data_IF_397336980350
#
_entry.id   IF_397336980350
#
_cell.length_a   1.000
_cell.length_b   1.000
_cell.length_c   1.000
_cell.angle_alpha   90.00
_cell.angle_beta   90.00
_cell.angle_gamma   90.00
#
_symmetry.space_group_name_H-M   'P 1'
#
loop_
_entity.id
_entity.type
_entity.pdbx_description
1 polymer ?
#
# COMPACT_ATOMS: atom_id res chain seq x y z
N UNK A 1 -18.14 -2.66 2.88
CA UNK A 1 -17.83 -1.64 1.76
C UNK A 1 -17.20 -2.64 0.74
N UNK A 2 -17.76 -2.32 -0.51
CA UNK A 2 -17.36 -3.48 -1.71
C UNK A 2 -16.21 -3.87 -1.66
N UNK A 3 -15.46 -2.71 -1.42
CA UNK A 3 -13.86 -3.05 -1.79
C UNK A 3 -13.29 -4.49 -0.65
N UNK A 4 -13.84 -4.16 0.63
CA UNK A 4 -13.34 -4.91 1.46
C UNK A 4 -13.69 -6.72 1.46
N UNK A 5 -15.11 -6.55 1.35
CA UNK A 5 -15.54 -8.09 0.77
C UNK A 5 -14.87 -8.66 -0.49
N UNK A 6 -14.55 -7.63 -1.85
CA UNK A 6 -13.83 -7.84 -2.59
C UNK A 6 -12.57 -9.05 -1.87
N UNK A 7 -11.88 -8.26 -1.24
CA UNK A 7 -10.51 -8.82 -0.26
C UNK A 7 -10.91 -10.37 0.08
N UNK A 8 -12.33 -10.89 0.41
CA UNK A 8 -12.33 -11.86 1.25
C UNK A 8 -12.85 -13.16 -0.22
N UNK A 9 -13.04 -12.84 -1.64
CA UNK A 9 -13.42 -13.62 -2.51
C UNK A 9 -12.42 -14.35 -2.99
N UNK A 10 -12.55 -15.29 -2.94
CA UNK A 10 -11.03 -16.54 -3.29
C UNK A 10 -10.86 -16.61 -4.57
N UNK A 11 -11.54 -15.46 -5.96
CA UNK A 11 -11.32 -15.48 -7.09
C UNK A 11 -10.72 -14.28 -7.62
N UNK A 12 -10.85 -13.37 -6.53
CA UNK A 12 -9.86 -12.07 -6.77
C UNK A 12 -8.72 -12.38 -6.21
N UNK A 13 -7.75 -12.02 -7.14
CA UNK A 13 -6.04 -11.39 -6.86
C UNK A 13 -5.79 -9.78 -6.39
N UNK A 14 -4.89 -9.50 -5.54
CA UNK A 14 -4.49 -8.28 -5.27
C UNK A 14 -3.34 -8.16 -4.97
N UNK A 15 -2.73 -6.80 -5.54
CA UNK A 15 -1.58 -6.55 -4.75
C UNK A 15 -1.35 -5.05 -5.01
N UNK A 16 -1.22 -5.20 -3.44
CA UNK A 16 -0.99 -3.54 -2.72
C UNK A 16 0.62 -3.30 -2.66
N UNK A 17 0.85 -2.31 -2.97
CA UNK A 17 2.57 -2.05 -2.95
C UNK A 17 2.18 -0.59 -2.37
N UNK A 18 3.15 -0.30 -0.86
CA UNK A 18 3.13 1.00 -0.45
C UNK A 18 4.48 1.34 0.13
N UNK A 19 4.78 2.80 0.16
CA UNK A 19 6.17 3.19 0.84
C UNK A 19 5.84 2.93 2.23
N UNK A 20 7.47 2.89 3.03
CA UNK A 20 7.09 2.84 4.36
C UNK A 20 6.69 3.75 5.16
N UNK A 21 6.86 5.06 4.42
CA UNK A 21 6.52 6.29 5.06
C UNK A 21 4.79 6.22 5.25
N UNK A 22 4.36 5.64 4.27
CA UNK A 22 2.93 5.67 4.55
C UNK A 22 2.25 4.82 5.43
N UNK A 23 2.79 4.26 6.10
CA UNK A 23 2.61 3.62 7.67
C UNK A 23 2.46 4.19 8.53
N UNK A 24 2.61 5.92 8.61
CA UNK A 24 2.99 6.30 9.72
C UNK A 24 2.31 7.82 9.62
N UNK A 25 1.45 7.86 8.59
CA UNK A 25 0.41 8.97 8.30
C UNK A 25 -0.16 9.99 9.11
N UNK A 26 -1.09 8.58 9.92
CA UNK A 26 -2.22 9.46 10.67
C UNK A 26 -2.06 9.32 12.15
N UNK A 27 -2.97 9.56 12.95
CA UNK A 27 -3.00 9.64 14.37
C UNK A 27 -2.47 8.23 14.67
N UNK A 28 -1.52 8.02 15.93
CA UNK A 28 -0.81 7.39 16.73
C UNK A 28 -2.08 5.78 16.56
N UNK A 29 -2.96 6.30 17.32
CA UNK A 29 -3.88 5.29 17.54
C UNK A 29 -5.11 4.85 16.21
N UNK A 30 -4.77 5.81 15.28
CA UNK A 30 -5.59 5.32 14.21
C UNK A 30 -4.70 4.31 13.25
N UNK A 31 -4.02 4.67 13.09
CA UNK A 31 -2.49 4.32 12.25
C UNK A 31 -2.34 2.55 13.32
N UNK A 32 -2.69 2.52 14.51
CA UNK A 32 -2.30 1.18 15.08
C UNK A 32 -3.09 -0.13 14.06
N UNK A 33 -4.54 0.44 14.38
CA UNK A 33 -5.96 -0.21 14.15
C UNK A 33 -5.28 -0.65 12.61
N UNK A 34 -4.83 0.71 11.73
CA UNK A 34 -4.85 0.11 10.08
C UNK A 34 -3.41 -0.89 10.36
N UNK A 35 -2.31 -0.40 10.55
CA UNK A 35 -1.58 -1.21 10.76
C UNK A 35 -1.66 -2.87 11.10
N UNK A 36 -2.28 -3.28 12.19
CA UNK A 36 -2.74 -4.49 12.48
C UNK A 36 -3.91 -5.39 11.39
N UNK A 37 -4.76 -4.63 11.16
CA UNK A 37 -5.60 -4.84 9.87
C UNK A 37 -4.67 -5.13 8.57
N UNK A 38 -3.50 -4.30 8.48
CA UNK A 38 -2.43 -4.78 7.53
C UNK A 38 -1.76 -6.25 7.26
N UNK A 39 -1.80 -6.58 8.23
CA UNK A 39 -1.19 -7.60 8.88
C UNK A 39 -2.11 -8.64 9.11
N UNK A 40 -3.07 -8.17 9.03
CA UNK A 40 -4.06 -9.57 8.56
C UNK A 40 -4.42 -10.10 7.42
N UNK A 41 -4.68 -8.68 6.43
CA UNK A 41 -4.92 -8.60 4.66
C UNK A 41 -3.90 -9.53 4.57
N UNK A 42 -2.91 -9.47 4.44
CA UNK A 42 -1.55 -9.79 4.53
C UNK A 42 -1.32 -11.27 4.64
N UNK A 43 -1.72 -11.61 5.25
CA UNK A 43 -1.99 -13.60 5.51
C UNK A 43 -3.21 -14.39 4.51
N UNK A 44 -3.87 -13.76 4.22
CA UNK A 44 -4.54 -13.80 2.58
C UNK A 44 -4.10 -14.08 1.74
N UNK A 45 -4.74 -15.63 1.22
CA UNK A 45 -4.00 -16.57 0.15
C UNK A 45 -4.21 -15.37 -1.12
N UNK A 46 -5.12 -14.65 -1.57
CA UNK A 46 -4.87 -14.16 -2.57
C UNK A 46 -5.00 -12.42 -2.58
N UNK A 47 -4.10 -12.17 -1.13
CA UNK A 47 -3.86 -10.62 -1.19
C UNK A 47 -2.16 -10.90 -1.25
N UNK A 48 -1.35 -9.96 -2.07
CA UNK A 48 0.16 -9.55 -1.99
C UNK A 48 -0.01 -8.52 -1.42
N UNK A 49 0.60 -8.28 -0.17
CA UNK A 49 0.96 -6.86 0.44
C UNK A 49 2.45 -6.58 0.52
N UNK A 50 3.07 -5.60 -0.38
CA UNK A 50 4.43 -4.88 -0.56
C UNK A 50 4.75 -4.02 0.20
N UNK A 51 5.75 -3.87 0.62
CA UNK A 51 6.52 -2.79 1.73
C UNK A 51 7.82 -1.93 1.10
N UNK A 52 7.73 -1.02 0.38
CA UNK A 52 9.13 -0.75 -0.08
C UNK A 52 9.57 0.29 1.22
N UNK A 53 11.07 0.06 1.26
CA UNK A 53 11.41 0.08 2.33
C UNK A 53 11.88 2.19 2.59
N UNK A 54 11.87 2.87 3.71
CA UNK A 54 12.55 4.10 3.56
C UNK A 54 13.97 4.71 2.87
N UNK A 55 14.76 3.35 2.76
CA UNK A 55 16.25 3.20 2.44
C UNK A 55 16.11 2.78 1.00
N UNK A 56 14.90 3.42 -0.05
CA UNK A 56 14.89 2.52 -1.20
C UNK A 56 14.97 3.86 -2.03
N UNK A 57 15.86 3.50 -3.07
CA UNK A 57 16.16 4.55 -3.59
C UNK A 57 15.13 4.22 -5.20
N UNK A 58 14.61 5.44 -6.08
CA UNK A 58 13.39 5.18 -6.41
C UNK A 58 14.09 5.91 -7.43
N UNK A 59 13.82 5.09 -8.47
CA UNK A 59 13.82 5.61 -10.28
C UNK A 59 13.02 6.82 -10.63
N UNK A 60 11.62 6.14 -10.12
CA UNK A 60 10.48 7.31 -10.47
C UNK A 60 10.10 7.05 -9.08
N UNK A 61 10.22 7.97 -8.10
CA UNK A 61 9.55 8.51 -6.77
C UNK A 61 7.94 8.21 -7.10
N UNK A 62 7.02 7.73 -5.63
CA UNK A 62 5.77 7.57 -5.38
C UNK A 62 5.18 8.38 -4.92
N UNK A 63 4.99 9.47 -6.24
CA UNK A 63 4.58 11.05 -6.21
C UNK A 63 2.60 10.96 -5.99
N UNK A 64 2.25 10.13 -6.12
CA UNK A 64 0.47 9.62 -5.53
C UNK A 64 0.28 8.10 -5.67
N UNK A 65 -1.07 7.89 -5.19
CA UNK A 65 -1.46 7.04 -6.00
C UNK A 65 -2.24 6.87 -6.26
N UNK A 66 -2.11 5.09 -7.39
CA UNK A 66 -3.05 4.64 -8.27
C UNK A 66 -4.02 3.49 -8.19
N UNK A 67 -4.28 3.08 -8.93
CA UNK A 67 -5.16 1.97 -9.01
C UNK A 67 -5.31 1.24 -10.63
N UNK A 68 -4.33 -0.04 -11.03
CA UNK A 68 -4.78 -0.44 -12.00
C UNK A 68 -6.10 -1.45 -11.93
N UNK A 69 -6.43 -1.36 -12.75
CA UNK A 69 -7.79 -2.51 -13.16
C UNK A 69 -7.69 -3.46 -14.02
N UNK A 70 -7.15 -4.31 -13.89
CA UNK A 70 -6.98 -5.63 -14.99
C UNK A 70 -6.32 -4.99 -16.10
N UNK A 71 -5.51 -4.17 -16.16
CA UNK A 71 -4.97 -3.38 -17.32
C UNK A 71 -5.81 -3.19 -18.09
N UNK A 72 -7.22 -2.57 -17.30
CA UNK A 72 -8.14 -2.03 -18.59
C UNK A 72 -8.44 -0.41 -18.35
N UNK A 73 -8.51 0.11 -17.15
CA UNK A 73 -7.73 1.23 -16.65
C UNK A 73 -6.90 1.62 -15.74
N UNK A 74 -6.81 3.12 -15.14
CA UNK A 74 -5.65 3.67 -14.18
C UNK A 74 -7.03 4.65 -13.68
N UNK A 75 -6.69 4.20 -12.30
CA UNK A 75 -7.81 5.66 -11.07
C UNK A 75 -6.88 6.13 -10.70
N UNK A 76 -6.51 7.43 -10.65
CA UNK A 76 -5.78 8.51 -10.03
C UNK A 76 -6.77 9.10 -9.43
N UNK A 77 -6.11 9.17 -7.52
CA UNK A 77 -7.11 10.03 -6.80
C UNK A 77 -6.19 10.98 -5.96
N UNK A 78 -6.72 12.43 -6.10
CA UNK A 78 -5.99 13.53 -6.00
C UNK A 78 -6.77 14.48 -5.20
N UNK A 79 -7.11 15.28 -3.92
CA UNK A 79 -7.58 16.11 -3.49
C UNK A 79 -9.03 16.61 -3.73
N UNK A 80 -9.04 16.94 -5.13
CA UNK A 80 -10.32 17.68 -5.62
C UNK A 80 -10.22 16.48 -6.80
N UNK A 81 -9.56 15.67 -7.59
CA UNK A 81 -10.46 15.42 -9.09
C UNK A 81 -9.83 13.55 -8.49
N UNK A 82 -10.74 12.78 -9.27
CA UNK A 82 -10.33 11.76 -9.76
C UNK A 82 -9.98 11.32 -11.16
N UNK A 83 -9.28 11.20 -11.66
CA UNK A 83 -8.98 10.83 -13.26
C UNK A 83 -9.25 8.88 -13.07
N UNK A 84 -9.69 8.77 -13.92
CA UNK A 84 -10.07 7.76 -14.95
C UNK A 84 -9.42 7.33 -16.12
N UNK A 85 -8.02 7.01 -16.47
CA UNK A 85 -7.75 6.62 -17.50
C UNK A 85 -7.78 5.49 -18.45
N UNK A 86 -7.84 5.64 -19.42
CA UNK A 86 -8.33 4.16 -20.20
C UNK A 86 -7.49 4.09 -21.48
N UNK A 87 -6.78 4.73 -21.87
CA UNK A 87 -5.84 5.13 -22.93
C UNK A 87 -4.80 3.88 -22.72
N UNK A 88 -4.49 3.07 -23.86
CA UNK A 88 -3.27 2.34 -23.76
C UNK A 88 -2.03 2.59 -23.49
N UNK A 89 -2.05 4.03 -23.66
CA UNK A 89 -0.01 4.33 -23.63
C UNK A 89 -0.28 4.64 -22.69
N UNK A 90 -1.83 5.17 -21.96
CA UNK A 90 -1.37 5.97 -19.94
C UNK A 90 -1.26 4.25 -19.21
N UNK A 91 -2.29 3.60 -19.55
CA UNK A 91 -2.01 2.37 -18.80
C UNK A 91 -0.50 1.59 -18.48
N UNK A 92 0.10 1.63 -20.11
CA UNK A 92 1.10 0.87 -20.26
C UNK A 92 1.77 1.96 -19.24
N UNK A 93 2.11 2.57 -19.21
CA UNK A 93 2.85 3.95 -18.23
C UNK A 93 2.46 3.61 -16.74
N UNK A 94 1.45 3.27 -16.34
CA UNK A 94 1.19 3.17 -14.73
C UNK A 94 1.49 1.30 -14.56
N UNK A 95 1.29 0.62 -15.52
CA UNK A 95 1.52 -0.59 -15.40
C UNK A 95 3.09 -0.72 -15.18
N UNK A 96 4.10 -0.32 -15.95
CA UNK A 96 5.39 -0.18 -15.68
C UNK A 96 5.70 0.88 -14.39
N UNK A 97 5.38 1.74 -14.27
CA UNK A 97 5.54 2.23 -12.72
C UNK A 97 5.26 1.19 -11.86
N UNK A 98 4.36 0.23 -11.59
CA UNK A 98 3.67 -0.16 -10.81
C UNK A 98 4.96 -1.85 -10.66
N UNK A 99 5.16 -2.00 -11.88
CA UNK A 99 6.20 -3.08 -11.84
C UNK A 99 7.42 -2.65 -11.00
N UNK A 100 8.02 -1.67 -11.11
CA UNK A 100 9.09 -0.61 -10.88
C UNK A 100 9.07 -1.24 -9.44
N UNK A 101 7.87 0.00 -9.08
CA UNK A 101 7.25 -0.18 -7.59
C UNK A 101 7.45 -1.66 -6.65
N UNK A 102 6.59 -2.92 -7.73
CA UNK A 102 6.59 -4.32 -7.16
C UNK A 102 8.00 -4.92 -6.76
N UNK A 103 9.14 -4.84 -7.51
CA UNK A 103 9.99 -5.13 -7.61
C UNK A 103 11.45 -4.53 -6.22
N UNK A 104 10.48 -3.37 -6.21
CA UNK A 104 11.34 -2.23 -4.92
C UNK A 104 10.74 -3.11 -3.62
N UNK A 105 9.77 -3.53 -3.97
CA UNK A 105 9.15 -3.97 -2.17
C UNK A 105 9.30 -5.18 -1.40
N UNK A 106 8.67 -5.19 -0.23
CA UNK A 106 9.47 -6.49 0.24
C UNK A 106 8.04 -7.07 0.57
N UNK A 107 7.85 -8.63 0.83
CA UNK A 107 6.66 -9.23 0.70
C UNK A 107 6.82 -10.05 1.73
N UNK A 108 5.81 -10.33 2.57
CA UNK A 108 5.52 -11.82 3.48
C UNK A 108 6.41 -11.21 4.79
N UNK A 109 6.99 -12.19 5.16
CA UNK A 109 7.19 -11.95 6.61
C UNK A 109 8.10 -10.76 6.63
N UNK A 110 8.91 -10.24 5.50
CA UNK A 110 9.63 -9.35 5.71
C UNK A 110 8.83 -7.97 5.62
N UNK A 111 7.69 -7.64 5.21
CA UNK A 111 7.29 -7.00 4.85
C UNK A 111 6.37 -7.06 6.52
N UNK A 112 5.86 -7.78 6.90
CA UNK A 112 5.17 -8.02 8.10
C UNK A 112 6.53 -7.43 9.47
N UNK A 113 7.44 -7.53 9.34
CA UNK A 113 8.66 -7.36 10.04
C UNK A 113 8.74 -5.39 9.90
N UNK A 114 8.39 -5.15 8.48
CA UNK A 114 8.72 -3.72 8.75
C UNK A 114 7.25 -3.25 9.62
N UNK A 115 6.38 -3.19 8.95
CA UNK A 115 4.90 -3.15 9.25
C UNK A 115 5.13 -3.02 11.11
N UNK A 116 5.17 -4.43 11.59
CA UNK A 116 5.00 -4.36 13.56
C UNK A 116 6.69 -3.38 13.83
N UNK A 117 7.48 -3.12 12.99
CA UNK A 117 8.40 -2.29 13.67
C UNK A 117 7.52 -1.19 13.76
N UNK A 118 7.33 -0.42 12.49
CA UNK A 118 6.30 0.82 12.51
C UNK A 118 5.62 0.99 13.55
N UNK A 119 4.55 0.08 13.89
CA UNK A 119 3.77 -0.31 15.09
C UNK A 119 4.19 -0.45 16.19
N UNK A 120 5.55 -0.74 16.70
CA UNK A 120 6.28 -0.73 17.70
C UNK A 120 6.64 0.75 17.98
N UNK A 121 6.94 1.53 17.32
CA UNK A 121 7.86 2.84 17.15
C UNK A 121 6.52 4.03 17.83
N UNK A 122 5.22 3.57 16.58
CA UNK A 122 3.74 4.20 17.35
C UNK A 122 3.40 4.28 18.57
N UNK A 123 3.92 3.05 19.02
CA UNK A 123 3.21 2.47 20.39
C UNK A 123 3.98 3.73 21.37
N UNK A 124 5.42 3.43 21.58
CA UNK A 124 6.68 4.30 21.54
C UNK A 124 6.36 5.86 21.95
N UNK A 125 6.48 6.32 20.94
CA UNK A 125 5.67 7.72 20.70
C UNK A 125 4.44 8.08 21.57
N UNK A 126 3.02 6.91 21.14
CA UNK A 126 2.30 7.30 22.10
C UNK A 126 2.75 7.57 23.64
N UNK A 127 3.43 6.76 23.96
CA UNK A 127 3.89 6.60 25.76
C UNK A 127 4.42 8.11 25.70
N UNK A 128 5.27 8.51 24.88
CA UNK A 128 5.88 9.32 25.32
C UNK A 128 5.48 10.70 25.19
N UNK A 129 3.89 10.95 24.89
CA UNK A 129 3.50 12.14 24.83
C UNK A 129 2.06 12.09 25.68
N UNK A 130 1.80 11.07 26.33
CA UNK A 130 1.25 11.13 27.14
C UNK A 130 2.12 11.50 29.00
N UNK A 131 3.20 11.98 28.79
CA UNK A 131 3.55 12.22 30.06
C UNK A 131 3.67 13.92 29.95
#
# INVERSE_FOLDING_TARGET
MKRQELLYSPDKRFHFVMPEAALSLCTSIVMLAQLDRLISLSTLPNVRLGIISSDTQYVIGPWHGFWLRDNERVLVETFSVELNLVQPPEIDLYSKIFEQFAAAATYGRSARTIITRVADDLVAEAADNDE
#
